data_IF_476671998527
#
_entry.id   IF_476671998527
#
_cell.length_a   1.000
_cell.length_b   1.000
_cell.length_c   1.000
_cell.angle_alpha   90.00
_cell.angle_beta   90.00
_cell.angle_gamma   90.00
#
_symmetry.space_group_name_H-M   'P 1'
#
loop_
_entity.id
_entity.type
_entity.pdbx_description
1 polymer ?
#
# COMPACT_ATOMS: atom_id res chain seq x y z
N UNK A 1 -4.98 2.33 29.45
CA UNK A 1 -5.46 3.71 29.00
C UNK A 1 -7.11 3.48 29.77
N UNK A 2 -7.14 3.79 30.66
CA UNK A 2 -8.59 4.48 31.41
C UNK A 2 -8.86 5.29 31.31
N UNK A 3 -9.99 5.61 30.44
CA UNK A 3 -10.87 6.74 30.37
C UNK A 3 -12.39 6.63 30.52
N UNK A 4 -12.81 8.00 31.01
CA UNK A 4 -14.10 7.88 31.94
C UNK A 4 -15.17 7.55 31.24
N UNK A 5 -15.05 8.11 29.85
CA UNK A 5 -15.97 7.88 28.84
C UNK A 5 -15.53 6.75 27.78
N UNK A 6 -15.89 5.34 27.98
CA UNK A 6 -15.59 4.46 27.07
C UNK A 6 -14.99 4.53 26.14
N UNK A 7 -13.53 4.49 26.29
CA UNK A 7 -12.67 4.81 25.20
C UNK A 7 -12.97 3.80 23.53
N UNK A 8 -13.10 4.53 22.91
CA UNK A 8 -13.15 3.72 21.81
C UNK A 8 -12.03 3.60 20.48
N UNK A 9 -11.61 2.41 19.96
CA UNK A 9 -10.20 2.31 19.32
C UNK A 9 -10.64 1.98 17.70
N UNK A 10 -9.94 1.80 17.12
CA UNK A 10 -10.01 1.23 15.50
C UNK A 10 -9.14 0.49 15.51
N UNK A 11 -9.45 -0.63 15.32
CA UNK A 11 -8.58 -1.69 15.20
C UNK A 11 -8.26 -1.71 13.38
N UNK A 12 -7.06 -2.39 12.79
CA UNK A 12 -6.63 -2.94 11.93
C UNK A 12 -7.62 -3.51 11.14
N UNK A 13 -7.49 -3.47 10.09
CA UNK A 13 -8.30 -5.06 9.12
C UNK A 13 -7.81 -5.83 9.82
N UNK A 14 -8.18 -7.37 9.95
CA UNK A 14 -8.15 -8.51 10.14
C UNK A 14 -7.51 -9.44 8.89
N UNK A 15 -7.74 -8.81 7.73
CA UNK A 15 -7.46 -9.28 6.23
C UNK A 15 -7.76 -8.10 5.24
N UNK A 16 -6.52 -6.85 5.36
CA UNK A 16 -6.61 -5.84 4.59
C UNK A 16 -6.37 -6.54 2.87
N UNK A 17 -5.63 -7.52 2.94
CA UNK A 17 -6.10 -7.68 1.45
C UNK A 17 -7.27 -7.94 0.78
N UNK A 18 -7.70 -9.03 1.63
CA UNK A 18 -8.93 -9.47 1.19
C UNK A 18 -10.56 -8.30 1.32
N UNK A 19 -9.99 -7.54 2.09
CA UNK A 19 -10.89 -6.17 1.99
C UNK A 19 -10.46 -5.53 0.85
N UNK A 20 -9.81 -4.85 0.44
CA UNK A 20 -8.77 -4.47 -0.66
C UNK A 20 -10.01 -5.81 -2.08
N UNK A 21 -9.27 -6.68 -1.90
CA UNK A 21 -10.08 -7.25 -2.90
C UNK A 21 -11.85 -7.95 -3.10
N UNK A 22 -12.35 -7.60 -2.08
CA UNK A 22 -13.67 -7.26 -2.01
C UNK A 22 -14.45 -5.97 -2.61
N UNK A 23 -13.58 -4.87 -2.05
CA UNK A 23 -14.06 -3.38 -2.57
C UNK A 23 -13.77 -3.48 -4.10
N UNK A 24 -12.55 -3.63 -4.70
CA UNK A 24 -12.12 -3.99 -5.95
C UNK A 24 -12.98 -4.83 -6.82
N UNK A 25 -13.67 -5.91 -6.15
CA UNK A 25 -14.66 -6.57 -6.87
C UNK A 25 -16.42 -6.52 -6.87
N UNK A 26 -16.37 -5.59 -5.84
CA UNK A 26 -17.65 -4.20 -5.79
C UNK A 26 -17.75 -3.32 -7.00
N UNK A 27 -16.50 -2.47 -6.99
CA UNK A 27 -16.44 -1.41 -7.61
C UNK A 27 -16.60 -1.85 -8.93
N UNK A 28 -15.86 -3.09 -9.68
CA UNK A 28 -15.62 -2.97 -11.33
C UNK A 28 -17.08 -3.69 -11.45
N UNK A 29 -17.76 -4.27 -10.24
CA UNK A 29 -19.23 -5.00 -11.05
C UNK A 29 -20.40 -3.76 -11.23
N UNK A 30 -19.79 -2.42 -10.31
CA UNK A 30 -20.64 -1.54 -10.00
C UNK A 30 -20.70 -0.75 -11.09
N UNK A 31 -19.69 -0.54 -11.66
CA UNK A 31 -19.10 0.87 -12.51
C UNK A 31 -18.39 0.04 -13.79
N UNK A 32 -18.61 -1.33 -14.33
CA UNK A 32 -17.70 -1.83 -15.50
C UNK A 32 -16.34 -1.39 -15.50
N UNK A 33 -15.79 -1.18 -14.37
CA UNK A 33 -13.98 -0.75 -14.46
C UNK A 33 -13.58 -2.12 -14.24
N UNK A 34 -11.80 -1.92 -13.88
CA UNK A 34 -10.86 -2.63 -13.80
C UNK A 34 -10.34 -1.90 -12.58
N UNK A 35 -10.34 -1.48 -11.84
CA UNK A 35 -9.94 -0.02 -10.90
C UNK A 35 -8.34 -1.15 -10.00
N UNK A 36 -7.55 -0.87 -9.68
CA UNK A 36 -6.88 -1.28 -8.34
C UNK A 36 -7.17 -0.51 -7.52
N UNK A 37 -7.14 -1.37 -6.47
CA UNK A 37 -7.36 -0.86 -4.99
C UNK A 37 -6.05 -1.01 -4.05
N UNK A 38 -6.02 0.04 -3.10
CA UNK A 38 -4.64 -0.04 -2.10
C UNK A 38 -5.76 0.72 -0.93
N UNK A 39 -5.08 0.11 0.12
CA UNK A 39 -6.24 0.64 1.79
C UNK A 39 -4.55 0.95 2.21
N UNK A 40 -4.75 2.16 2.69
CA UNK A 40 -3.81 1.92 3.14
C UNK A 40 -3.91 3.05 4.96
N UNK A 41 -2.87 3.09 5.80
CA UNK A 41 -2.71 3.99 6.79
C UNK A 41 -1.44 4.61 7.20
N UNK A 42 -1.40 5.64 8.07
CA UNK A 42 -0.38 6.58 8.45
C UNK A 42 0.48 6.01 9.03
N UNK A 43 2.11 5.48 9.45
CA UNK A 43 2.88 4.92 9.53
C UNK A 43 4.29 5.86 9.92
N UNK A 44 4.81 5.62 11.15
CA UNK A 44 6.49 6.48 11.01
C UNK A 44 7.36 5.36 11.15
N UNK A 45 8.31 5.74 10.01
CA UNK A 45 9.67 5.16 10.35
C UNK A 45 10.61 5.21 10.67
N UNK A 46 11.77 4.27 10.94
CA UNK A 46 12.98 4.21 11.37
C UNK A 46 13.81 5.72 11.09
N UNK A 47 14.45 6.38 11.58
CA UNK A 47 15.78 7.10 11.27
C UNK A 47 15.01 8.80 11.08
N UNK A 48 13.66 8.69 10.43
CA UNK A 48 12.64 10.07 10.24
C UNK A 48 11.76 10.43 11.19
N UNK A 49 11.58 11.46 10.85
CA UNK A 49 10.24 12.53 11.78
C UNK A 49 8.89 12.67 10.76
N UNK A 50 7.87 12.16 11.69
CA UNK A 50 6.62 12.16 10.63
C UNK A 50 6.41 11.27 10.14
N UNK A 51 4.81 11.13 10.16
CA UNK A 51 4.15 9.72 9.47
C UNK A 51 3.92 9.79 7.87
N UNK A 52 3.91 8.91 7.25
CA UNK A 52 3.28 8.90 5.61
C UNK A 52 2.26 7.53 5.53
N UNK A 53 1.69 7.95 4.42
CA UNK A 53 0.99 6.54 3.54
C UNK A 53 1.49 5.57 3.95
N UNK A 54 1.30 3.94 4.31
CA UNK A 54 1.81 3.17 4.17
C UNK A 54 0.54 1.89 3.52
N UNK A 55 0.93 1.04 3.01
CA UNK A 55 -0.20 0.53 1.75
C UNK A 55 -0.14 -1.13 3.29
N UNK A 56 -1.10 -1.02 3.63
CA UNK A 56 -1.76 -2.30 4.51
C UNK A 56 -2.45 -3.44 3.39
N UNK A 57 -3.28 -3.25 2.38
CA UNK A 57 -4.08 -4.16 1.45
C UNK A 57 -4.03 -3.61 0.29
N UNK A 58 -3.83 -4.73 -0.96
CA UNK A 58 -4.12 -4.61 -1.99
C UNK A 58 -4.67 -5.27 -2.77
N UNK A 59 -5.30 -4.70 -4.40
CA UNK A 59 -5.81 -5.88 -4.71
C UNK A 59 -6.06 -5.39 -6.74
N UNK A 60 -5.85 -6.02 -8.06
CA UNK A 60 -5.38 -5.29 -8.86
C UNK A 60 -4.55 -4.27 -9.34
N UNK A 61 -3.59 -4.26 -8.39
CA UNK A 61 -1.91 -3.83 -8.65
C UNK A 61 -0.67 -4.75 -8.25
N UNK A 62 0.46 -4.37 -9.08
CA UNK A 62 1.14 -5.23 -8.39
C UNK A 62 1.99 -4.45 -6.95
N UNK A 63 1.84 -4.88 -5.87
CA UNK A 63 2.31 -4.03 -4.32
C UNK A 63 3.61 -3.83 -4.33
N UNK A 64 4.43 -5.37 -4.72
CA UNK A 64 5.78 -5.17 -4.85
C UNK A 64 5.86 -5.69 -6.36
N UNK A 65 6.94 -4.94 -7.03
CA UNK A 65 7.63 -5.27 -8.21
C UNK A 65 8.99 -5.74 -8.27
N UNK A 66 9.93 -6.67 -8.52
CA UNK A 66 10.96 -7.24 -8.27
C UNK A 66 11.53 -7.17 -10.05
N UNK A 67 12.51 -5.94 -10.07
CA UNK A 67 13.07 -5.56 -11.37
C UNK A 67 14.65 -6.61 -10.58
N UNK A 68 15.05 -7.20 -10.03
CA UNK A 68 16.21 -7.98 -10.08
C UNK A 68 16.37 -8.57 -11.53
N UNK A 69 17.50 -8.79 -12.34
CA UNK A 69 18.05 -9.16 -13.80
C UNK A 69 17.20 -8.07 -14.74
N UNK A 70 16.59 -7.15 -14.28
CA UNK A 70 15.85 -6.81 -15.62
C UNK A 70 17.71 -5.45 -16.00
N UNK A 71 17.51 -4.42 -17.12
CA UNK A 71 18.84 -4.22 -17.45
C UNK A 71 18.33 -2.36 -16.83
N UNK A 72 19.32 -1.97 -16.13
CA UNK A 72 19.49 -0.23 -15.69
C UNK A 72 19.45 0.39 -17.69
N UNK A 73 19.86 1.46 -17.39
CA UNK A 73 19.68 2.10 -18.42
C UNK A 73 21.49 2.31 -19.49
N UNK A 74 22.25 2.02 -18.46
CA UNK A 74 23.13 1.03 -18.65
C UNK A 74 23.63 -0.25 -19.46
N UNK A 75 22.43 -0.88 -19.69
CA UNK A 75 22.34 -2.05 -19.77
C UNK A 75 22.97 -3.31 -18.25
N UNK A 76 23.09 -3.03 -17.45
CA UNK A 76 23.70 -3.57 -16.08
C UNK A 76 22.13 -4.25 -15.48
N UNK A 77 22.38 -5.52 -15.59
CA UNK A 77 21.62 -5.96 -14.65
C UNK A 77 21.07 -5.85 -13.19
N UNK A 78 20.10 -5.18 -12.69
CA UNK A 78 19.59 -5.20 -11.32
C UNK A 78 20.35 -5.86 -10.43
N UNK A 79 20.37 -5.92 -9.42
CA UNK A 79 20.56 -6.85 -8.60
C UNK A 79 20.28 -7.36 -7.27
N UNK A 80 19.36 -5.82 -6.88
CA UNK A 80 18.81 -6.16 -5.07
C UNK A 80 17.36 -5.10 -5.31
N UNK A 81 16.69 -4.74 -6.81
CA UNK A 81 16.13 -3.46 -6.92
C UNK A 81 14.77 -3.86 -6.47
N UNK A 82 13.95 -3.84 -5.85
CA UNK A 82 12.35 -4.27 -5.29
C UNK A 82 11.77 -3.07 -5.33
N UNK A 83 10.43 -2.94 -6.36
CA UNK A 83 9.95 -1.74 -5.87
C UNK A 83 8.78 -2.13 -5.19
N UNK A 84 8.29 -1.08 -4.38
CA UNK A 84 7.47 -1.17 -3.20
C UNK A 84 6.01 0.28 -3.81
N UNK A 85 5.49 -0.70 -4.95
CA UNK A 85 4.64 0.16 -5.62
C UNK A 85 3.32 0.62 -5.13
N UNK A 86 2.63 -0.41 -3.78
CA UNK A 86 1.54 -0.01 -3.25
C UNK A 86 2.08 1.37 -2.41
N UNK A 87 2.94 1.25 -1.58
CA UNK A 87 3.89 1.88 -0.78
C UNK A 87 4.15 3.71 -1.58
N UNK A 88 4.56 3.41 -2.65
CA UNK A 88 4.44 4.44 -3.27
C UNK A 88 3.05 5.46 -3.89
N UNK A 89 1.78 4.79 -4.50
CA UNK A 89 0.99 5.04 -4.37
C UNK A 89 0.57 5.21 -2.90
N UNK A 90 0.56 4.81 -2.25
CA UNK A 90 -0.19 5.14 -0.67
C UNK A 90 0.15 6.51 0.30
N UNK A 91 1.55 6.41 -0.16
CA UNK A 91 2.11 7.91 -0.16
C UNK A 91 1.87 8.97 -0.18
N UNK A 92 1.66 8.94 -2.01
CA UNK A 92 0.81 9.69 -2.71
C UNK A 92 -0.66 10.67 -2.40
N UNK A 93 -1.14 9.19 -2.10
CA UNK A 93 -2.66 9.50 -1.93
C UNK A 93 -2.54 9.85 -0.58
N UNK A 94 -1.71 9.42 0.50
CA UNK A 94 -1.71 10.21 2.35
C UNK A 94 -1.93 11.82 2.22
N UNK A 95 -0.65 11.79 1.44
CA UNK A 95 -0.72 13.30 1.31
C UNK A 95 -1.95 14.46 0.58
N UNK A 96 -2.60 13.71 -0.21
CA UNK A 96 -4.02 14.60 -0.38
C UNK A 96 -5.22 13.96 0.68
N UNK A 97 -5.27 12.95 1.32
CA UNK A 97 -5.96 12.77 1.96
C UNK A 97 -6.31 13.39 3.54
N UNK A 98 -5.03 13.83 3.78
CA UNK A 98 -4.63 14.61 5.37
C UNK A 98 -4.03 13.53 6.57
N UNK A 99 -4.40 13.78 7.85
CA UNK A 99 -4.08 13.48 8.50
C UNK A 99 -4.20 13.64 9.96
N UNK A 100 -4.94 14.65 9.77
CA UNK A 100 -6.62 15.26 11.10
C UNK A 100 -8.11 15.03 9.79
N UNK A 101 -8.70 16.43 10.00
CA UNK A 101 -10.10 16.40 10.32
C UNK A 101 -10.56 16.72 8.35
N UNK A 102 -9.45 16.40 7.76
CA UNK A 102 -9.56 17.45 6.36
C UNK A 102 -11.37 16.23 5.64
N UNK A 103 -11.54 15.13 5.79
CA UNK A 103 -12.62 14.14 5.79
C UNK A 103 -12.65 13.82 3.76
N UNK A 104 -11.15 13.19 3.70
CA UNK A 104 -10.79 12.86 2.53
C UNK A 104 -10.44 11.43 2.85
N UNK A 105 -11.16 10.47 2.94
CA UNK A 105 -10.89 8.91 2.87
C UNK A 105 -10.44 8.50 1.33
N UNK A 106 -10.54 8.91 0.80
CA UNK A 106 -10.59 8.28 -0.92
C UNK A 106 -9.60 8.83 -1.70
N UNK A 107 -8.73 8.40 -2.76
CA UNK A 107 -8.14 9.16 -3.64
C UNK A 107 -7.91 8.02 -5.44
N UNK A 108 -8.12 8.99 -6.24
CA UNK A 108 -7.89 8.04 -7.28
C UNK A 108 -6.93 8.97 -8.27
N UNK A 109 -6.23 7.50 -8.29
CA UNK A 109 -4.59 7.57 -8.87
C UNK A 109 -4.97 7.10 -10.34
N UNK A 110 -4.76 8.04 -11.46
CA UNK A 110 -5.16 7.73 -12.82
C UNK A 110 -3.37 8.18 -13.31
N UNK A 111 -3.69 7.58 -14.67
CA UNK A 111 -2.27 7.40 -15.87
C UNK A 111 -1.23 6.47 -14.95
N UNK A 112 -1.02 5.79 -13.69
CA UNK A 112 -0.25 4.88 -13.29
C UNK A 112 -0.38 3.58 -14.22
N UNK A 113 0.52 3.03 -14.75
CA UNK A 113 0.70 1.80 -15.63
C UNK A 113 2.11 0.94 -15.62
N UNK A 114 2.10 -0.10 -15.09
CA UNK A 114 3.10 -0.57 -14.93
C UNK A 114 2.93 -2.17 -15.39
N UNK A 115 3.36 -2.98 -16.58
CA UNK A 115 3.08 -4.36 -16.83
C UNK A 115 4.05 -5.24 -15.77
N UNK A 116 3.51 -5.35 -14.78
CA UNK A 116 3.91 -6.66 -13.70
C UNK A 116 2.57 -7.24 -12.92
N UNK A 117 2.98 -8.33 -12.57
CA UNK A 117 1.97 -9.76 -12.51
C UNK A 117 1.53 -8.56 -10.92
N UNK A 118 0.21 -8.95 -10.84
CA UNK A 118 -0.59 -8.42 -9.59
C UNK A 118 0.14 -9.14 -8.23
N UNK A 119 0.46 -8.48 -7.31
CA UNK A 119 0.63 -8.57 -5.83
C UNK A 119 -0.04 -8.63 -4.58
N UNK A 120 -0.38 -8.74 -3.80
CA UNK A 120 -0.92 -8.21 -2.58
C UNK A 120 0.05 -7.81 -2.06
N UNK A 121 -0.42 -6.65 -0.57
CA UNK A 121 -0.15 -5.86 0.03
C UNK A 121 0.87 -6.97 0.92
N UNK A 122 0.83 -7.58 1.53
CA UNK A 122 1.38 -8.86 2.19
C UNK A 122 2.86 -8.79 1.37
N UNK A 123 2.79 -9.01 0.21
CA UNK A 123 4.24 -9.16 -0.33
C UNK A 123 5.14 -7.77 -0.05
N UNK A 124 4.86 -6.86 0.94
CA UNK A 124 5.59 -5.57 1.09
C UNK A 124 6.61 -6.60 2.63
N UNK A 125 5.45 -7.37 3.26
CA UNK A 125 6.37 -7.55 4.37
C UNK A 125 7.66 -8.54 4.07
N UNK A 126 8.70 -8.04 5.17
CA UNK A 126 9.93 -9.09 4.69
C UNK A 126 9.86 -10.37 5.41
N UNK A 127 9.77 -11.46 4.96
CA UNK A 127 9.84 -12.57 5.56
C UNK A 127 10.61 -12.48 6.51
N UNK A 128 10.76 -13.33 7.89
CA UNK A 128 11.10 -12.98 9.33
C UNK A 128 12.70 -13.59 9.19
N UNK A 129 12.99 -14.76 8.51
CA UNK A 129 14.50 -14.96 7.69
C UNK A 129 15.52 -14.04 7.24
N UNK A 130 14.67 -12.84 6.94
CA UNK A 130 15.22 -12.43 6.17
C UNK A 130 15.40 -10.64 6.60
N UNK A 131 14.40 -10.60 8.14
CA UNK A 131 14.27 -9.57 8.97
C UNK A 131 15.03 -8.97 10.05
N UNK A 132 16.30 -8.56 9.64
CA UNK A 132 18.04 -8.68 10.59
C UNK A 132 17.10 -7.27 11.75
N UNK A 133 15.86 -6.73 11.59
CA UNK A 133 15.30 -5.40 12.88
C UNK A 133 13.98 -6.37 13.65
N UNK A 134 14.21 -6.97 13.56
CA UNK A 134 12.64 -8.08 14.18
C UNK A 134 13.24 -8.79 15.58
#
# INVERSE_FOLDING_TARGET
MDHKDGARVLLLPRDPDGSAAALKARLDARFGVTAGIVVNDSFGRPWRNGVVGVALGAAGVPALVDMVGAPDLFGRAMRVTEIAVADELASAASLLMGQGDEGLPAVLVRGYRRAAPERPAAALIRPRERDMFR
#
